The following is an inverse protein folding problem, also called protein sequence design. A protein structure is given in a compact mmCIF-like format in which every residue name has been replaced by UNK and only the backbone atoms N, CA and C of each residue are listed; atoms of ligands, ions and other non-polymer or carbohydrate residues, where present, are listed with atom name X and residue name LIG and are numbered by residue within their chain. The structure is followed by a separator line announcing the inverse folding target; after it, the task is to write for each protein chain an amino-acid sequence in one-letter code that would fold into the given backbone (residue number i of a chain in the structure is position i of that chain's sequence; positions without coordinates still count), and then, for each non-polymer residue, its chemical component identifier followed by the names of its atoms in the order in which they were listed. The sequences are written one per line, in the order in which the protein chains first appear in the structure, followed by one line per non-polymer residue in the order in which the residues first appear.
data_IF_945880292335
#
_entry.id   IF_945880292335
#
_cell.length_a   1.000
_cell.length_b   1.000
_cell.length_c   1.000
_cell.angle_alpha   90.00
_cell.angle_beta   90.00
_cell.angle_gamma   90.00
#
_symmetry.space_group_name_H-M   'P 1'
#
loop_
_entity.id
_entity.type
_entity.pdbx_description
1 polymer ?
#
# COMPACT_ATOMS: atom_id res chain seq x y z
N UNK A 1 -12.96 -0.09 -24.65
CA UNK A 1 -12.30 -1.08 -23.03
C UNK A 1 -11.23 0.20 -22.59
N UNK A 2 -12.21 1.50 -21.71
CA UNK A 2 -11.16 2.01 -21.25
C UNK A 2 -11.34 2.15 -19.43
N UNK A 3 -12.05 1.22 -19.12
CA UNK A 3 -12.19 0.99 -17.60
C UNK A 3 -10.36 1.01 -16.97
N UNK A 4 -9.67 0.10 -17.52
CA UNK A 4 -8.39 -0.18 -17.18
C UNK A 4 -7.44 0.28 -17.50
N UNK A 5 -7.05 1.78 -17.70
CA UNK A 5 -6.32 2.92 -18.06
C UNK A 5 -5.59 3.22 -16.31
N UNK A 6 -7.19 4.21 -15.86
CA UNK A 6 -7.26 4.28 -14.36
C UNK A 6 -6.76 3.70 -13.55
N UNK A 7 -7.36 2.92 -13.49
CA UNK A 7 -6.62 1.51 -12.09
C UNK A 7 -5.52 1.31 -11.88
N UNK A 8 -4.74 0.85 -13.32
CA UNK A 8 -3.59 0.69 -13.47
C UNK A 8 -2.79 1.53 -13.17
N UNK A 9 -2.77 3.04 -13.61
CA UNK A 9 -2.07 3.87 -13.30
C UNK A 9 -2.61 3.96 -11.40
N UNK A 10 -3.21 4.16 -10.95
CA UNK A 10 -3.78 4.08 -9.57
C UNK A 10 -2.70 3.29 -9.12
N UNK A 11 -3.03 1.82 -8.85
CA UNK A 11 -1.87 0.98 -8.62
C UNK A 11 -0.50 0.98 -8.67
N UNK A 12 -0.14 1.56 -10.07
CA UNK A 12 1.32 1.93 -9.79
C UNK A 12 1.96 3.13 -8.54
N UNK A 13 0.74 3.85 -8.65
CA UNK A 13 1.45 5.44 -7.48
C UNK A 13 1.66 4.88 -6.51
N UNK A 14 -0.18 3.76 -5.61
CA UNK A 14 0.33 2.95 -4.85
C UNK A 14 1.69 2.16 -4.60
N UNK A 15 1.90 1.33 -5.32
CA UNK A 15 3.23 0.56 -5.34
C UNK A 15 4.36 1.42 -5.46
N UNK A 16 4.55 2.82 -6.09
CA UNK A 16 5.84 3.68 -5.51
C UNK A 16 5.47 3.95 -4.42
N UNK A 17 4.88 4.76 -4.03
CA UNK A 17 4.57 4.61 -2.27
C UNK A 17 4.87 4.13 -1.57
N UNK A 18 4.58 2.54 -1.17
CA UNK A 18 5.23 1.56 -0.72
C UNK A 18 6.32 1.28 -0.89
N UNK A 19 6.81 1.17 -1.92
CA UNK A 19 8.19 1.02 -2.21
C UNK A 19 9.14 2.19 -1.58
N UNK A 20 8.91 3.52 -1.76
CA UNK A 20 8.89 4.71 -1.37
C UNK A 20 9.74 4.53 0.23
N UNK A 21 8.42 4.23 0.68
CA UNK A 21 8.13 3.59 2.18
C UNK A 21 8.97 2.35 2.61
N UNK A 22 9.44 1.52 2.14
CA UNK A 22 9.96 0.10 2.16
C UNK A 22 9.51 -0.57 3.59
N UNK A 23 8.49 -1.06 3.85
CA UNK A 23 7.76 -1.10 5.59
C UNK A 23 9.41 -2.34 5.65
N UNK A 24 9.92 -2.64 5.07
CA UNK A 24 10.77 -4.21 5.25
C UNK A 24 12.91 -3.95 5.32
N UNK A 25 12.45 -2.61 4.47
CA UNK A 25 13.49 -2.22 3.87
C UNK A 25 14.14 -3.32 2.53
N UNK A 26 13.22 -3.78 2.22
CA UNK A 26 13.64 -5.07 1.34
C UNK A 26 14.15 -4.33 -0.32
N UNK A 27 13.83 -2.97 -0.72
CA UNK A 27 14.25 -2.38 -1.58
C UNK A 27 15.53 -1.82 -1.89
N UNK A 28 16.11 -1.10 -0.05
CA UNK A 28 17.14 -0.91 -0.27
C UNK A 28 18.15 -1.83 0.47
N UNK A 29 17.97 -2.96 0.38
CA UNK A 29 19.31 -4.18 0.43
C UNK A 29 18.85 -5.02 -1.21
N UNK A 30 17.87 -4.22 -2.55
CA UNK A 30 18.38 -4.62 -3.24
C UNK A 30 17.25 -5.62 -3.92
N UNK A 31 16.12 -6.22 -3.36
CA UNK A 31 14.88 -6.13 -3.49
C UNK A 31 14.27 -5.98 -4.90
N UNK A 32 13.68 -6.65 -6.12
CA UNK A 32 13.32 -5.89 -6.86
C UNK A 32 12.14 -4.96 -6.89
N UNK A 33 12.06 -4.30 -7.66
CA UNK A 33 10.78 -3.02 -6.96
C UNK A 33 8.93 -3.78 -7.31
N UNK A 34 8.87 -5.15 -7.58
CA UNK A 34 7.51 -5.96 -7.51
C UNK A 34 7.46 -6.61 -6.00
N UNK A 35 8.42 -6.72 -5.28
CA UNK A 35 8.58 -7.51 -3.96
C UNK A 35 7.45 -7.60 -3.43
N UNK A 36 6.79 -6.17 -3.39
CA UNK A 36 5.31 -5.90 -2.60
C UNK A 36 3.94 -5.71 -3.45
N UNK A 37 4.45 -6.72 -4.68
CA UNK A 37 3.18 -6.66 -5.78
C UNK A 37 1.51 -7.22 -4.65
N UNK A 38 2.12 -8.54 -3.50
CA UNK A 38 1.21 -8.91 -3.31
C UNK A 38 0.47 -8.15 -2.26
N UNK A 39 1.16 -7.20 -1.76
CA UNK A 39 0.99 -6.58 -0.40
C UNK A 39 0.20 -5.06 -0.92
N UNK A 40 0.62 -5.00 -2.01
CA UNK A 40 0.11 -3.50 -2.31
C UNK A 40 -1.25 -4.18 -3.15
N UNK A 41 -1.68 -5.63 -3.49
CA UNK A 41 -3.22 -5.70 -4.06
C UNK A 41 -3.61 -6.11 -2.67
N UNK A 42 -3.41 -6.66 -1.99
CA UNK A 42 -4.14 -6.45 -0.72
C UNK A 42 -4.32 -4.76 0.00
N UNK A 43 -3.89 -3.98 -0.17
CA UNK A 43 -3.65 -2.35 0.35
C UNK A 43 -4.53 -2.12 -0.29
N UNK A 44 -4.85 -2.24 -1.99
CA UNK A 44 -6.08 -1.74 -3.10
C UNK A 44 -7.05 -2.06 -2.62
N UNK A 45 -7.32 -3.37 -1.64
CA UNK A 45 -8.77 -3.88 -1.88
C UNK A 45 -9.35 -3.14 -0.56
N UNK A 46 -8.31 -3.20 0.73
CA UNK A 46 -9.10 -2.16 1.57
C UNK A 46 -9.18 -0.51 1.11
N UNK A 47 -8.25 0.56 0.43
CA UNK A 47 -8.40 1.61 -0.23
C UNK A 47 -9.83 2.23 -0.69
N UNK A 48 -9.95 0.45 -1.68
CA UNK A 48 -10.97 1.14 -2.36
C UNK A 48 -12.56 0.34 -1.18
N UNK A 49 -12.47 -0.46 -0.80
CA UNK A 49 -13.36 -1.02 0.01
C UNK A 49 -13.67 -0.23 1.50
N UNK A 50 -14.75 1.33 1.57
CA UNK A 50 -14.77 1.82 2.35
C UNK A 50 -15.24 1.59 4.00
N UNK A 51 -16.09 -0.50 3.56
CA UNK A 51 -16.25 -1.04 4.75
C UNK A 51 -15.78 -1.43 6.13
N UNK A 52 -15.01 -0.21 6.91
CA UNK A 52 -13.83 -0.92 7.54
C UNK A 52 -13.85 -0.30 8.97
N UNK A 53 -14.66 -0.36 9.72
CA UNK A 53 -14.38 0.39 11.06
C UNK A 53 -12.57 0.92 11.55
N UNK A 54 -11.98 -0.38 10.93
CA UNK A 54 -10.60 0.26 11.89
C UNK A 54 -9.91 1.06 10.96
N UNK A 55 -8.79 2.11 11.61
CA UNK A 55 -7.64 2.62 10.45
C UNK A 55 -7.32 2.38 9.77
N UNK A 56 -6.88 2.81 8.82
CA UNK A 56 -6.10 2.22 7.28
C UNK A 56 -5.10 2.14 7.55
N UNK A 57 -4.03 3.06 8.39
CA UNK A 57 -3.23 2.71 9.26
C UNK A 57 -2.84 1.16 9.73
N UNK A 58 -3.73 0.92 10.41
CA UNK A 58 -3.61 -0.62 11.39
C UNK A 58 -4.23 -1.39 9.96
N UNK A 59 -4.98 -1.36 9.15
CA UNK A 59 -5.05 -2.13 8.26
C UNK A 59 -3.58 -2.58 7.15
N UNK A 60 -3.45 -1.65 6.68
CA UNK A 60 -2.10 -1.80 6.03
C UNK A 60 -0.84 -2.14 7.18
N UNK A 61 -0.67 -1.87 7.85
CA UNK A 61 0.60 -2.68 9.71
C UNK A 61 0.08 -4.61 8.99
N UNK A 62 -1.35 -4.62 9.46
CA UNK A 62 -1.48 -5.67 8.99
C UNK A 62 -1.07 -7.01 8.00
N UNK A 63 -1.82 -6.01 7.04
CA UNK A 63 -0.93 -6.56 5.86
C UNK A 63 0.45 -7.17 5.35
N UNK A 64 1.32 -6.63 6.05
CA UNK A 64 2.66 -6.54 6.48
C UNK A 64 3.13 -7.69 7.39
N UNK A 65 2.29 -7.51 8.64
CA UNK A 65 1.97 -8.27 9.52
C UNK A 65 1.97 -9.58 9.14
N UNK A 66 1.38 -10.15 8.34
CA UNK A 66 0.54 -11.56 7.99
C UNK A 66 1.32 -12.56 7.22
N UNK A 67 2.18 -11.22 6.08
CA UNK A 67 3.06 -11.88 4.69
C UNK A 67 4.58 -11.84 5.80
N UNK A 68 4.94 -11.10 6.64
CA UNK A 68 6.23 -11.35 7.37
C UNK A 68 6.45 -11.95 8.23
N UNK A 69 5.41 -12.29 9.19
CA UNK A 69 4.93 -12.43 10.42
C UNK A 69 6.10 -11.74 12.10
N UNK A 70 6.12 -10.51 11.64
CA UNK A 70 7.07 -9.51 12.70
C UNK A 70 6.08 -8.08 12.60
N UNK A 71 6.18 -7.85 14.27
CA UNK A 71 5.94 -6.59 14.09
C UNK A 71 6.62 -5.15 13.49
N UNK A 72 6.29 -4.65 12.23
CA UNK A 72 7.08 -3.74 11.88
C UNK A 72 7.09 -2.55 12.15
N UNK A 73 8.70 -2.09 13.07
CA UNK A 73 8.60 -1.00 13.37
C UNK A 73 9.54 0.29 12.33
N UNK A 74 10.14 0.03 11.40
CA UNK A 74 10.61 0.63 10.67
C UNK A 74 9.82 1.66 9.78
N UNK A 75 8.87 1.51 9.66
CA UNK A 75 7.42 2.15 8.84
C UNK A 75 6.81 2.90 9.76
N UNK A 76 6.53 4.65 9.12
CA UNK A 76 5.84 5.24 9.93
C UNK A 76 4.22 4.84 9.02
N UNK A 77 3.53 3.99 9.17
CA UNK A 77 2.38 3.45 9.32
C UNK A 77 1.39 4.55 8.49
N UNK A 78 0.79 5.70 10.45
CA UNK A 78 0.20 6.64 10.20
C UNK A 78 0.75 7.71 8.80
N UNK A 79 1.87 8.01 8.81
CA UNK A 79 2.20 8.60 7.41
C UNK A 79 1.65 8.02 5.74
N UNK A 80 2.29 6.81 5.93
CA UNK A 80 2.21 5.88 4.31
C UNK A 80 0.70 5.98 4.48
N UNK A 81 -0.43 5.81 5.50
CA UNK A 81 -2.04 5.96 4.90
C UNK A 81 -2.28 7.23 4.91
N UNK A 82 -1.97 8.17 5.02
CA UNK A 82 -2.33 9.60 4.44
C UNK A 82 -2.04 9.72 3.22
N UNK A 83 -0.81 9.73 2.74
CA UNK A 83 -0.01 9.76 1.39
C UNK A 83 -0.96 8.86 0.57
N UNK A 84 -1.14 7.57 0.91
CA UNK A 84 -1.98 6.53 -0.36
C UNK A 84 -3.71 7.33 0.01
N UNK A 85 -3.88 7.74 0.88
CA UNK A 85 -5.55 8.64 1.09
C UNK A 85 -5.36 9.52 0.09
N UNK A 86 -4.37 10.45 -0.41
CA UNK A 86 -3.98 11.50 -0.81
C UNK A 86 -4.23 11.05 -1.98
N UNK A 87 -4.02 9.84 -2.31
CA UNK A 87 -3.95 9.13 -4.12
C UNK A 87 -5.23 8.62 -4.10
N UNK A 88 -6.28 8.23 -3.26
CA UNK A 88 -7.36 7.65 -3.72
C UNK A 88 -7.85 8.89 -3.82
N UNK A 89 -8.00 10.38 -2.86
CA UNK A 89 -8.88 11.41 -3.46
C UNK A 89 -8.44 11.78 -5.34
N UNK A 90 -6.97 11.64 -5.59
CA UNK A 90 -6.22 12.30 -6.69
C UNK A 90 -7.61 11.28 -7.93
N UNK A 91 -7.48 9.89 -7.77
CA UNK A 91 -8.11 8.78 -8.53
C UNK A 91 -9.61 8.90 -8.40
N UNK A 92 -10.42 9.27 -7.39
CA UNK A 92 -11.70 9.55 -7.13
C UNK A 92 -11.90 7.67 -6.43
N UNK A 93 -11.36 7.11 -5.61
CA UNK A 93 -11.77 5.66 -5.24
C UNK A 93 -12.13 5.90 -3.56
#
# INVERSE_FOLDING_TARGET
MSVNRGFKLFRNEIRCIINKYDPFHLTNYGAPEDEYDAEVDRVLSFLVNKKNDRPLYEQIKQVFFDSFGKDVLFCNYKKLAKELREVCKKYKY
#
